data_IF_556688144631
#
_entry.id   IF_556688144631
#
_cell.length_a   1.000
_cell.length_b   1.000
_cell.length_c   1.000
_cell.angle_alpha   90.00
_cell.angle_beta   90.00
_cell.angle_gamma   90.00
#
_symmetry.space_group_name_H-M   'P 1'
#
loop_
_entity.id
_entity.type
_entity.pdbx_description
1 polymer ?
#
# COMPACT_ATOMS: atom_id res chain seq x y z
N UNK A 1 8.92 3.75 18.21
CA UNK A 1 9.16 4.02 16.40
C UNK A 1 10.56 5.15 16.35
N UNK A 2 11.66 4.90 16.00
CA UNK A 2 12.23 5.83 15.34
C UNK A 2 11.99 6.57 14.42
N UNK A 3 11.95 7.48 14.20
CA UNK A 3 11.72 7.86 13.01
C UNK A 3 13.04 8.18 12.09
N UNK A 4 13.10 7.38 11.51
CA UNK A 4 14.06 7.22 10.10
C UNK A 4 13.70 8.22 9.00
N UNK A 5 14.45 9.27 9.09
CA UNK A 5 14.50 10.16 7.94
C UNK A 5 15.12 10.26 6.90
N UNK A 6 14.87 9.91 5.87
CA UNK A 6 16.02 9.38 4.51
C UNK A 6 16.45 11.08 4.25
N UNK A 7 17.61 11.15 4.05
CA UNK A 7 18.38 12.23 3.42
C UNK A 7 18.18 11.95 2.22
N UNK A 8 17.30 13.13 1.24
CA UNK A 8 16.95 13.20 -0.05
C UNK A 8 18.34 13.46 -0.91
N UNK A 9 19.27 14.33 -0.17
CA UNK A 9 20.26 14.92 -0.83
C UNK A 9 21.27 13.55 -0.88
N UNK A 10 21.17 13.27 -0.30
CA UNK A 10 22.50 11.85 -0.78
C UNK A 10 21.88 10.60 -1.58
N UNK A 11 20.92 10.89 -1.78
CA UNK A 11 19.95 10.12 -2.91
C UNK A 11 20.35 9.92 -4.32
N UNK A 12 20.84 9.04 -5.12
CA UNK A 12 21.35 9.02 -6.32
C UNK A 12 19.86 9.65 -7.23
N UNK A 13 20.51 10.44 -8.01
CA UNK A 13 19.64 11.25 -9.03
C UNK A 13 18.66 10.32 -9.73
N UNK A 14 18.40 8.74 -10.45
CA UNK A 14 18.09 8.05 -10.78
C UNK A 14 16.71 7.91 -9.68
N UNK A 15 16.77 7.99 -8.12
CA UNK A 15 16.06 7.52 -7.11
C UNK A 15 15.71 8.73 -6.68
N UNK A 16 15.69 9.60 -6.79
CA UNK A 16 15.72 10.77 -5.95
C UNK A 16 14.24 11.29 -6.09
N UNK A 17 13.58 11.17 -7.23
CA UNK A 17 12.28 11.16 -7.43
C UNK A 17 11.46 10.65 -6.67
N UNK A 18 11.82 9.28 -6.40
CA UNK A 18 10.70 8.29 -6.11
C UNK A 18 10.60 8.56 -4.30
N UNK A 19 12.31 8.72 -3.88
CA UNK A 19 12.29 9.06 -2.65
C UNK A 19 11.77 10.56 -1.97
N UNK A 20 11.58 11.39 -2.52
CA UNK A 20 10.96 12.62 -2.39
C UNK A 20 9.45 12.21 -2.37
N UNK A 21 8.91 11.82 -3.34
CA UNK A 21 7.52 11.72 -3.06
C UNK A 21 7.12 10.33 -2.24
N UNK A 22 7.80 9.51 -1.81
CA UNK A 22 7.63 8.55 -1.10
C UNK A 22 7.91 9.27 0.50
N UNK A 23 9.01 10.38 1.25
CA UNK A 23 9.19 10.80 2.07
C UNK A 23 7.78 11.72 2.44
N UNK A 24 7.35 12.65 1.22
CA UNK A 24 6.32 13.14 1.26
C UNK A 24 4.59 12.78 1.67
N UNK A 25 5.04 11.54 0.97
CA UNK A 25 3.22 10.96 1.32
C UNK A 25 3.29 10.10 3.09
N UNK A 26 4.50 9.53 2.99
CA UNK A 26 5.00 9.24 4.79
C UNK A 26 4.87 9.70 5.70
N UNK A 27 5.25 11.34 5.51
CA UNK A 27 4.65 12.25 6.50
C UNK A 27 2.93 12.93 6.35
N UNK A 28 2.79 12.37 4.92
CA UNK A 28 0.60 12.35 5.25
C UNK A 28 -0.08 11.27 5.73
N UNK A 29 0.85 10.38 5.65
CA UNK A 29 0.47 9.04 6.19
C UNK A 29 0.26 8.39 7.14
N UNK A 30 1.44 9.20 7.94
CA UNK A 30 1.44 9.30 9.42
C UNK A 30 0.51 10.21 10.38
N UNK A 31 0.15 11.39 9.72
CA UNK A 31 -0.99 12.44 10.17
C UNK A 31 -2.27 11.65 9.55
N UNK A 32 -2.46 10.66 8.67
CA UNK A 32 -4.20 10.60 8.76
C UNK A 32 -5.33 9.93 9.74
N UNK A 33 -4.30 9.09 10.57
CA UNK A 33 -4.70 8.16 11.53
C UNK A 33 -3.90 7.96 12.60
N UNK A 34 -4.14 7.34 13.66
CA UNK A 34 -3.33 7.16 14.68
C UNK A 34 -3.38 5.75 14.45
N UNK A 35 -2.40 5.07 13.84
CA UNK A 35 -1.87 3.78 13.27
C UNK A 35 -1.62 3.10 14.44
N UNK A 36 -2.25 2.50 15.18
CA UNK A 36 -2.08 1.38 15.95
C UNK A 36 -2.09 -0.01 15.15
N UNK A 37 -1.03 -0.74 15.96
CA UNK A 37 -0.68 -2.32 15.34
C UNK A 37 -1.68 -2.96 14.37
N UNK A 38 -2.69 -3.57 14.79
CA UNK A 38 -4.27 -4.20 14.32
C UNK A 38 -4.42 -3.35 13.06
N UNK A 39 -4.37 -1.95 12.90
CA UNK A 39 -4.83 -1.09 11.78
C UNK A 39 -3.68 -1.17 10.69
N UNK A 40 -2.52 -1.41 10.94
CA UNK A 40 -1.38 -0.96 10.12
C UNK A 40 -1.00 -2.49 9.47
N UNK A 41 -1.52 -3.71 10.33
CA UNK A 41 -1.43 -5.10 9.89
C UNK A 41 -2.12 -5.40 8.94
N UNK A 42 -3.43 -4.98 9.43
CA UNK A 42 -4.75 -5.00 8.11
C UNK A 42 -4.63 -4.06 7.24
N UNK A 43 -4.01 -2.97 6.81
CA UNK A 43 -3.51 -2.37 5.44
C UNK A 43 -3.11 -3.02 4.82
N UNK A 44 -1.53 -3.77 5.08
CA UNK A 44 -0.16 -4.55 4.94
C UNK A 44 -1.25 -6.25 4.21
N UNK A 45 -2.16 -6.57 5.36
CA UNK A 45 -2.62 -7.92 4.55
C UNK A 45 -3.71 -7.72 3.44
N UNK A 46 -4.62 -6.32 3.82
CA UNK A 46 -5.49 -5.91 2.04
C UNK A 46 -4.27 -5.45 1.01
N UNK A 47 -3.35 -5.04 0.91
CA UNK A 47 -2.06 -5.01 -0.24
C UNK A 47 -1.59 -5.62 -0.43
N UNK A 48 -0.66 -6.54 0.35
CA UNK A 48 -0.03 -8.07 0.34
C UNK A 48 -0.38 -9.37 -0.16
N UNK A 49 -1.56 -9.33 0.67
CA UNK A 49 -2.21 -10.92 0.44
C UNK A 49 -3.31 -11.56 -0.44
N UNK A 50 -3.59 -9.74 -1.14
CA UNK A 50 -4.22 -10.25 -2.46
C UNK A 50 -3.33 -11.00 -3.19
N UNK A 51 -2.24 -10.24 -3.71
CA UNK A 51 -1.15 -10.74 -4.53
C UNK A 51 -0.66 -12.09 -4.28
N UNK A 52 -0.64 -12.36 -3.18
CA UNK A 52 -0.49 -13.89 -3.26
C UNK A 52 -0.96 -14.96 -3.45
N UNK A 53 -2.01 -14.84 -3.94
CA UNK A 53 -3.20 -16.18 -3.71
C UNK A 53 -3.73 -15.99 -5.39
N UNK A 54 -3.71 -17.54 -5.54
CA UNK A 54 -4.00 -17.92 -7.08
C UNK A 54 -5.22 -17.84 -7.63
N UNK A 55 -6.03 -17.11 -7.35
CA UNK A 55 -7.36 -17.30 -7.18
C UNK A 55 -8.21 -16.15 -6.95
N UNK A 56 -8.96 -15.44 -7.66
CA UNK A 56 -10.13 -14.47 -7.02
C UNK A 56 -10.88 -14.80 -6.38
N UNK A 57 -11.34 -15.86 -6.15
CA UNK A 57 -12.51 -16.15 -4.80
C UNK A 57 -11.93 -16.32 -3.51
N UNK A 58 -10.83 -16.86 -2.90
CA UNK A 58 -9.64 -17.05 -2.05
C UNK A 58 -9.34 -15.13 -2.13
N UNK A 59 -8.73 -14.52 -2.92
CA UNK A 59 -8.60 -12.91 -2.96
C UNK A 59 -9.91 -12.04 -1.81
N UNK A 60 -11.10 -12.39 -2.25
CA UNK A 60 -12.38 -11.66 -2.24
C UNK A 60 -12.58 -12.46 -0.85
N UNK A 61 -12.53 -13.62 -0.23
CA UNK A 61 -12.75 -14.00 0.87
C UNK A 61 -11.81 -13.42 2.11
N UNK A 62 -10.42 -13.65 1.45
CA UNK A 62 -9.64 -13.02 2.39
C UNK A 62 -9.73 -11.18 2.77
N UNK A 63 -10.16 -10.59 1.79
CA UNK A 63 -10.54 -9.20 1.51
C UNK A 63 -11.37 -8.52 2.64
N UNK A 64 -12.53 -9.89 2.56
CA UNK A 64 -14.11 -9.62 3.40
C UNK A 64 -13.57 -10.06 4.88
N UNK A 65 -12.68 -11.36 5.13
CA UNK A 65 -12.52 -11.53 6.39
C UNK A 65 -11.53 -10.13 7.27
N UNK A 66 -10.78 -9.84 6.60
CA UNK A 66 -9.81 -8.44 7.17
C UNK A 66 -10.46 -6.99 7.19
N UNK A 67 -11.19 -6.84 6.46
CA UNK A 67 -12.26 -6.20 6.46
C UNK A 67 -13.62 -6.10 7.39
N UNK A 68 -13.93 -7.13 8.22
CA UNK A 68 -14.84 -7.39 8.97
C UNK A 68 -14.18 -7.35 10.39
N UNK A 69 -13.02 -7.96 10.37
CA UNK A 69 -11.99 -8.04 11.80
C UNK A 69 -11.62 -6.45 11.87
N UNK A 70 -11.20 -5.48 10.78
CA UNK A 70 -11.06 -3.86 10.73
C UNK A 70 -12.42 -3.39 11.49
N UNK A 71 -13.56 -3.76 10.19
CA UNK A 71 -14.44 -3.27 11.53
C UNK A 71 -14.90 -3.24 12.61
N UNK A 72 -14.78 -4.22 13.32
CA UNK A 72 -14.76 -4.77 14.59
C UNK A 72 -13.68 -4.37 15.38
N UNK A 73 -12.47 -4.20 15.07
CA UNK A 73 -11.83 -3.41 16.31
C UNK A 73 -11.75 -2.21 15.51
N UNK A 74 -12.15 -1.28 14.95
CA UNK A 74 -12.81 0.24 14.67
C UNK A 74 -14.15 0.81 15.27
N UNK A 75 -15.21 -0.07 15.13
CA UNK A 75 -16.05 0.36 15.84
C UNK A 75 -16.55 -0.26 17.57
N UNK A 76 -15.60 -1.32 17.82
CA UNK A 76 -15.68 -2.09 19.34
C UNK A 76 -14.69 -1.24 20.36
N UNK A 77 -14.27 -0.35 19.51
CA UNK A 77 -13.49 1.02 20.48
C UNK A 77 -14.20 1.99 20.70
N UNK A 78 -13.94 2.26 22.09
CA UNK A 78 -14.41 3.82 22.75
C UNK A 78 -13.34 4.77 22.87
N UNK A 79 -13.79 6.03 22.11
CA UNK A 79 -15.29 5.99 20.97
C UNK A 79 -14.84 5.50 19.92
N UNK A 80 -16.10 4.92 18.83
CA UNK A 80 -15.84 4.43 17.72
C UNK A 80 -15.51 4.96 16.62
N UNK A 81 -14.24 4.76 16.52
CA UNK A 81 -13.61 5.23 14.86
C UNK A 81 -14.02 5.02 13.75
N UNK A 82 -15.11 5.46 13.30
CA UNK A 82 -16.09 5.53 12.04
C UNK A 82 -15.20 5.64 10.52
N UNK A 83 -14.68 6.92 11.04
CA UNK A 83 -13.65 7.15 9.53
C UNK A 83 -12.97 6.53 9.25
N UNK A 84 -11.87 5.97 10.30
CA UNK A 84 -10.96 5.19 10.48
C UNK A 84 -10.76 4.26 9.40
N UNK A 85 -11.88 3.41 9.68
CA UNK A 85 -11.83 2.42 8.66
C UNK A 85 -12.10 2.62 7.06
N UNK A 86 -12.97 3.51 6.83
CA UNK A 86 -12.63 4.24 5.92
C UNK A 86 -10.92 4.74 5.01
N UNK A 87 -10.82 5.65 5.89
CA UNK A 87 -9.77 6.21 5.72
C UNK A 87 -8.44 4.79 5.38
N UNK A 88 -8.23 4.25 6.00
CA UNK A 88 -7.11 3.09 5.93
C UNK A 88 -7.80 2.01 4.66
N UNK A 89 -9.07 1.58 4.15
CA UNK A 89 -9.07 1.02 3.16
C UNK A 89 -8.96 2.15 1.76
N UNK A 90 -9.11 3.59 1.75
CA UNK A 90 -8.73 4.61 0.79
C UNK A 90 -6.85 4.41 0.69
N UNK A 91 -6.67 4.07 1.79
CA UNK A 91 -4.74 3.87 1.86
C UNK A 91 -4.58 2.86 0.65
N UNK A 92 -5.31 1.79 0.01
CA UNK A 92 -4.73 0.71 -0.17
C UNK A 92 -4.65 0.92 -1.95
N UNK A 93 -5.58 2.27 -2.74
CA UNK A 93 -5.35 2.68 -4.06
C UNK A 93 -4.24 3.59 -3.80
N UNK A 94 -3.47 4.06 -2.87
CA UNK A 94 -2.48 5.00 -2.56
C UNK A 94 -1.45 4.41 -3.28
N UNK A 95 -1.05 3.06 -2.74
CA UNK A 95 0.13 2.18 -2.84
C UNK A 95 0.12 1.95 -4.39
N UNK A 96 -0.97 1.70 -4.97
CA UNK A 96 -0.62 1.07 -6.62
C UNK A 96 -0.38 2.51 -6.98
N UNK A 97 -0.10 3.77 -7.00
CA UNK A 97 0.71 4.97 -7.21
C UNK A 97 1.99 4.33 -6.94
N UNK A 98 2.37 4.24 -5.58
CA UNK A 98 4.07 4.00 -5.83
C UNK A 98 4.60 3.12 -5.92
N UNK A 99 3.71 2.11 -6.07
CA UNK A 99 4.25 0.48 -7.40
C UNK A 99 4.85 1.11 -8.52
N UNK A 100 3.58 2.06 -9.43
CA UNK A 100 4.24 2.65 -10.50
C UNK A 100 5.45 3.33 -10.49
N UNK A 101 5.80 4.32 -9.94
CA UNK A 101 6.26 5.22 -9.69
C UNK A 101 7.93 4.26 -9.88
N UNK A 102 7.76 3.58 -8.61
CA UNK A 102 8.65 2.48 -7.99
C UNK A 102 8.90 1.62 -9.63
N UNK A 103 7.99 1.13 -10.45
CA UNK A 103 8.46 0.55 -11.34
C UNK A 103 8.97 1.06 -12.69
N UNK A 104 8.76 2.53 -12.86
CA UNK A 104 9.06 3.79 -13.07
C UNK A 104 10.82 3.99 -13.39
N UNK A 105 10.44 4.39 -11.93
CA UNK A 105 12.36 4.25 -11.49
C UNK A 105 13.35 3.32 -11.80
N UNK A 106 12.77 2.46 -11.14
CA UNK A 106 13.50 0.90 -12.15
C UNK A 106 14.02 0.69 -13.19
N UNK A 107 12.83 0.96 -14.16
CA UNK A 107 13.41 0.94 -15.30
C UNK A 107 14.11 1.87 -16.06
N UNK A 108 13.71 3.36 -15.46
CA UNK A 108 15.20 4.56 -15.90
C UNK A 108 16.42 3.99 -15.31
N UNK A 109 16.63 3.08 -13.94
CA UNK A 109 17.97 2.55 -13.36
C UNK A 109 18.33 1.48 -14.67
N UNK A 110 17.54 0.29 -15.10
CA UNK A 110 17.78 -0.31 -16.12
C UNK A 110 18.33 0.31 -17.08
N UNK A 111 18.00 1.27 -17.94
CA UNK A 111 18.12 2.08 -19.07
C UNK A 111 19.27 2.57 -19.15
N UNK A 112 19.68 3.24 -17.74
CA UNK A 112 20.97 3.78 -17.35
C UNK A 112 21.95 2.75 -17.16
N UNK A 113 21.87 1.71 -17.68
CA UNK A 113 23.16 0.99 -17.23
C UNK A 113 23.19 0.30 -15.94
N UNK A 114 22.60 0.64 -15.20
CA UNK A 114 22.13 -0.28 -13.69
C UNK A 114 21.96 -1.64 -14.07
N UNK A 115 22.73 -2.60 -13.00
CA UNK A 115 22.40 -3.86 -12.71
C UNK A 115 21.36 -4.20 -11.31
N UNK A 116 20.31 -4.86 -12.24
CA UNK A 116 19.55 -5.00 -11.20
C UNK A 116 19.38 -6.57 -10.56
N UNK A 117 19.78 -6.70 -9.14
CA UNK A 117 19.97 -8.04 -8.72
C UNK A 117 18.99 -9.13 -9.52
N UNK A 118 19.11 -10.18 -9.73
CA UNK A 118 18.53 -11.19 -10.18
C UNK A 118 16.44 -11.22 -9.69
N UNK A 119 16.69 -10.88 -8.20
CA UNK A 119 15.27 -11.16 -7.39
C UNK A 119 14.18 -9.69 -8.40
N UNK A 120 15.00 -9.47 -8.42
CA UNK A 120 14.28 -7.72 -9.24
C UNK A 120 14.52 -7.91 -10.51
N UNK A 121 15.09 -8.32 -11.41
CA UNK A 121 14.44 -8.45 -12.90
C UNK A 121 13.21 -9.39 -13.16
N UNK A 122 12.76 -10.34 -12.35
CA UNK A 122 11.47 -10.33 -12.62
C UNK A 122 10.58 -9.47 -12.70
N UNK A 123 10.36 -8.80 -11.30
CA UNK A 123 9.56 -7.48 -10.99
C UNK A 123 9.23 -6.55 -12.30
N UNK A 124 10.56 -6.55 -13.17
CA UNK A 124 10.74 -5.52 -14.63
C UNK A 124 9.65 -6.06 -15.38
N UNK A 125 9.29 -7.71 -15.83
CA UNK A 125 8.99 -8.04 -16.83
C UNK A 125 7.28 -8.42 -15.80
N UNK A 126 7.03 -8.40 -14.59
CA UNK A 126 5.98 -8.44 -13.95
C UNK A 126 4.82 -7.38 -14.57
N UNK A 127 5.94 -6.58 -14.47
CA UNK A 127 5.04 -4.57 -14.90
C UNK A 127 3.63 -5.11 -15.76
N UNK A 128 3.85 -5.93 -16.57
CA UNK A 128 2.21 -5.81 -17.97
C UNK A 128 1.35 -7.06 -16.97
N UNK A 129 1.10 -7.64 -16.17
CA UNK A 129 0.38 -8.08 -15.62
C UNK A 129 -0.47 -7.42 -14.47
N UNK A 130 0.03 -6.29 -13.69
CA UNK A 130 -0.86 -5.64 -12.72
C UNK A 130 -2.47 -5.15 -13.23
N UNK A 131 -3.56 -5.55 -12.32
CA UNK A 131 -4.83 -5.33 -12.95
C UNK A 131 -4.74 -4.09 -12.72
N UNK A 132 -5.52 -3.06 -13.16
CA UNK A 132 -6.00 -1.66 -12.97
C UNK A 132 -6.76 -1.87 -11.94
N UNK A 133 -6.86 -0.76 -11.40
CA UNK A 133 -7.38 -0.46 -10.16
C UNK A 133 -9.09 -1.64 -10.23
N UNK A 134 -8.48 -2.51 -9.06
CA UNK A 134 -9.83 -3.31 -8.81
C UNK A 134 -10.67 -2.54 -9.02
N UNK A 135 -11.81 -2.70 -9.07
CA UNK A 135 -13.17 -2.19 -8.52
C UNK A 135 -13.61 -2.74 -7.80
N UNK A 136 -13.11 -2.12 -6.61
CA UNK A 136 -13.20 -2.65 -5.02
C UNK A 136 -14.52 -1.67 -4.92
N UNK A 137 -15.53 -2.30 -4.64
CA UNK A 137 -16.94 -1.76 -4.85
C UNK A 137 -17.23 -1.86 -3.78
N UNK A 138 -17.11 -0.53 -2.14
CA UNK A 138 -16.78 -1.19 -0.73
C UNK A 138 -18.23 -0.88 -0.74
N UNK A 139 -19.13 -0.41 -1.29
CA UNK A 139 -20.34 0.47 -0.94
C UNK A 139 -21.36 -0.75 -0.57
N UNK A 140 -21.02 -2.09 -0.79
CA UNK A 140 -21.56 -3.13 -0.04
C UNK A 140 -21.69 -3.39 1.37
N UNK A 141 -20.28 -2.05 2.11
CA UNK A 141 -19.71 -2.75 3.38
C UNK A 141 -20.41 -1.49 4.37
N UNK A 142 -21.53 -1.95 4.86
CA UNK A 142 -22.13 -0.87 5.91
C UNK A 142 -21.69 -0.86 6.83
N UNK A 143 -20.79 1.01 6.93
CA UNK A 143 -20.59 1.66 7.23
C UNK A 143 -21.42 1.99 9.11
N UNK A 144 -20.78 1.93 10.15
CA UNK A 144 -21.16 2.05 11.54
C UNK A 144 -22.13 2.94 11.35
N UNK A 145 -23.58 2.94 12.12
CA UNK A 145 -24.81 3.71 12.27
C UNK A 145 -24.77 5.05 12.95
#
# INVERSE_FOLDING_TARGET
MEQIEVDIATVPQPLKLLFTLIQEEAKRFQHLIQWDPPSFSALLALQIGAELLSSDAAVDKLRGTITSALKDHCCNSSPPHTKKLQTIIAQIEMFTRFQRIGQETLSLAVSSGVQLPPLMSGAVQTAQRFPGPSKLDFTEFSFCP
#
